data_IF_923017322859
#
_entry.id   IF_923017322859
#
_cell.length_a   1.000
_cell.length_b   1.000
_cell.length_c   1.000
_cell.angle_alpha   90.00
_cell.angle_beta   90.00
_cell.angle_gamma   90.00
#
_symmetry.space_group_name_H-M   'P 1'
#
loop_
_entity.id
_entity.type
_entity.pdbx_description
1 polymer ?
#
# COMPACT_ATOMS: atom_id res chain seq x y z
N UNK A 1 -18.03 10.36 11.18
CA UNK A 1 -17.04 9.20 10.65
C UNK A 1 -17.39 7.94 11.74
N UNK A 2 -17.98 6.75 10.88
CA UNK A 2 -18.11 5.70 11.49
C UNK A 2 -16.95 4.47 11.82
N UNK A 3 -16.89 4.67 13.22
CA UNK A 3 -16.17 3.77 14.06
C UNK A 3 -15.88 2.40 13.49
N UNK A 4 -15.59 2.22 12.09
CA UNK A 4 -15.44 0.81 11.12
C UNK A 4 -14.12 -0.10 11.64
N UNK A 5 -13.72 -0.83 11.98
CA UNK A 5 -12.26 -1.18 11.99
C UNK A 5 -12.77 -2.87 11.86
N UNK A 6 -11.35 -3.95 11.64
CA UNK A 6 -11.28 -5.34 11.73
C UNK A 6 -11.82 -5.84 12.36
N UNK A 7 -12.74 -6.71 12.62
CA UNK A 7 -12.92 -7.94 13.08
C UNK A 7 -12.60 -9.03 13.61
N UNK A 8 -12.57 -10.10 14.26
CA UNK A 8 -12.25 -11.35 14.46
C UNK A 8 -13.54 -11.92 12.96
N UNK A 9 -14.06 -11.84 12.81
CA UNK A 9 -15.26 -12.33 11.49
C UNK A 9 -14.72 -11.99 10.34
N UNK A 10 -13.90 -10.95 10.15
CA UNK A 10 -13.12 -10.71 8.56
C UNK A 10 -11.80 -11.84 8.58
N UNK A 11 -11.49 -12.59 9.48
CA UNK A 11 -10.32 -13.71 9.14
C UNK A 11 -11.62 -14.84 9.02
N UNK A 12 -12.04 -15.40 7.65
CA UNK A 12 -13.07 -16.62 7.68
C UNK A 12 -12.48 -18.21 8.20
N UNK A 13 -11.20 -18.06 8.11
CA UNK A 13 -10.27 -19.65 8.54
C UNK A 13 -9.70 -19.61 9.75
N UNK A 14 -9.80 -18.44 10.90
CA UNK A 14 -9.67 -18.83 12.38
C UNK A 14 -10.45 -19.13 13.32
N UNK A 15 -10.31 -20.20 14.08
CA UNK A 15 -10.86 -20.74 15.13
C UNK A 15 -10.11 -20.80 16.25
N UNK A 16 -11.34 -20.56 17.36
CA UNK A 16 -10.87 -20.00 18.77
C UNK A 16 -11.73 -20.98 19.11
N UNK A 17 -10.87 -22.36 19.54
CA UNK A 17 -11.67 -23.70 20.79
C UNK A 17 -10.58 -24.06 21.79
N UNK A 18 -11.27 -23.94 22.99
CA UNK A 18 -10.32 -24.40 23.82
C UNK A 18 -9.62 -23.75 24.90
N UNK A 19 -9.61 -22.32 24.20
CA UNK A 19 -8.51 -21.32 24.40
C UNK A 19 -6.98 -21.03 23.16
N UNK A 20 -7.23 -21.92 22.73
CA UNK A 20 -6.56 -22.00 21.63
C UNK A 20 -6.52 -21.33 20.35
N UNK A 21 -5.69 -20.63 19.59
CA UNK A 21 -6.55 -19.76 18.50
C UNK A 21 -5.64 -20.64 17.26
N UNK A 22 -6.19 -21.51 15.73
CA UNK A 22 -6.04 -22.21 15.01
C UNK A 22 -6.39 -21.59 13.91
N UNK A 23 -5.52 -21.48 12.13
CA UNK A 23 -6.17 -21.33 11.03
C UNK A 23 -6.17 -22.23 10.42
N UNK A 24 -7.68 -22.60 9.75
CA UNK A 24 -7.50 -23.32 8.84
C UNK A 24 -7.02 -23.93 7.76
N UNK A 25 -6.61 -22.51 7.42
CA UNK A 25 -5.41 -22.59 6.04
C UNK A 25 -4.45 -21.50 6.37
N UNK A 26 -3.27 -21.36 5.82
CA UNK A 26 -2.20 -20.95 5.85
C UNK A 26 -1.27 -20.57 4.47
N UNK A 27 -1.21 -19.61 4.29
CA UNK A 27 -1.24 -17.92 4.33
C UNK A 27 -2.96 -18.10 4.41
N UNK A 28 -3.27 -17.14 5.51
CA UNK A 28 -4.82 -17.29 5.90
C UNK A 28 -5.62 -15.99 5.38
N UNK A 29 -7.08 -15.94 4.80
CA UNK A 29 -7.71 -15.25 3.94
C UNK A 29 -8.00 -13.88 4.89
N UNK A 30 -8.23 -12.87 4.79
CA UNK A 30 -8.42 -11.19 5.50
C UNK A 30 -9.20 -11.15 4.48
N UNK A 31 -10.88 -10.96 4.65
CA UNK A 31 -11.86 -10.24 4.03
C UNK A 31 -11.63 -8.73 4.26
N UNK A 32 -11.86 -7.97 3.24
CA UNK A 32 -11.74 -6.01 3.78
C UNK A 32 -12.87 -5.28 2.88
N UNK A 33 -13.80 -5.13 3.80
CA UNK A 33 -15.09 -4.82 3.56
C UNK A 33 -15.00 -3.39 3.07
N UNK A 34 -16.06 -3.35 2.04
CA UNK A 34 -15.83 -1.58 1.66
C UNK A 34 -15.34 -0.60 2.23
N UNK A 35 -16.50 -0.66 3.25
CA UNK A 35 -15.38 0.95 4.36
C UNK A 35 -14.40 0.97 4.36
N UNK A 36 -13.66 -0.44 4.56
CA UNK A 36 -12.46 -0.57 5.26
C UNK A 36 -11.61 -0.17 4.14
N UNK A 37 -12.01 -0.08 2.72
CA UNK A 37 -11.21 -0.38 1.46
C UNK A 37 -11.16 1.28 1.13
N UNK A 38 -9.78 1.51 0.83
CA UNK A 38 -9.13 3.00 0.17
C UNK A 38 -10.22 2.89 -0.95
N UNK A 39 -10.48 2.30 -2.29
CA UNK A 39 -11.16 2.23 -3.34
C UNK A 39 -12.41 2.18 -3.10
N UNK A 40 -12.97 1.82 -2.16
CA UNK A 40 -14.45 1.60 -1.30
C UNK A 40 -14.97 0.20 -2.22
N UNK A 41 -14.46 -0.70 -2.59
CA UNK A 41 -14.69 -2.14 -2.96
C UNK A 41 -14.61 -3.18 -1.67
N UNK A 42 -15.29 -4.29 -1.52
CA UNK A 42 -14.45 -5.33 -0.94
C UNK A 42 -13.84 -5.99 -2.07
N UNK A 43 -12.83 -6.42 -1.12
CA UNK A 43 -11.60 -7.35 -1.90
C UNK A 43 -11.29 -8.22 -0.17
N UNK A 44 -10.50 -9.40 -0.93
CA UNK A 44 -9.99 -10.07 0.08
C UNK A 44 -8.15 -9.93 -0.17
N UNK A 45 -7.67 -10.16 1.02
CA UNK A 45 -5.96 -10.51 0.76
C UNK A 45 -5.38 -11.46 1.73
N UNK A 46 -4.36 -11.55 1.62
CA UNK A 46 -3.54 -12.54 3.09
C UNK A 46 -2.72 -12.11 3.79
N UNK A 47 -2.86 -12.77 5.00
CA UNK A 47 -2.04 -12.49 6.32
C UNK A 47 -1.11 -13.95 5.95
N UNK A 48 0.49 -13.74 6.09
CA UNK A 48 1.42 -14.75 5.82
C UNK A 48 1.78 -15.46 6.71
N UNK A 49 2.23 -16.36 6.93
CA UNK A 49 2.51 -17.70 7.98
C UNK A 49 3.51 -17.17 8.98
N UNK A 50 4.34 -15.54 8.92
CA UNK A 50 4.72 -15.16 10.20
C UNK A 50 3.34 -14.00 10.85
N UNK A 51 2.81 -13.70 10.25
CA UNK A 51 1.56 -12.52 10.39
C UNK A 51 0.60 -13.47 11.07
N UNK A 52 0.28 -14.81 11.19
CA UNK A 52 -0.32 -15.33 11.66
C UNK A 52 0.38 -16.11 12.85
N UNK A 53 1.55 -16.41 13.37
CA UNK A 53 2.15 -16.42 14.44
C UNK A 53 1.96 -15.54 15.54
N UNK A 54 2.39 -14.28 14.71
CA UNK A 54 2.03 -12.74 15.83
C UNK A 54 0.73 -12.52 16.19
N UNK A 55 -0.49 -12.96 15.07
CA UNK A 55 -1.66 -12.89 15.43
C UNK A 55 -2.17 -14.05 16.37
N UNK A 56 -2.05 -14.90 16.41
CA UNK A 56 -2.11 -16.34 17.31
C UNK A 56 -1.86 -15.83 18.39
N UNK A 57 -0.65 -15.44 18.76
CA UNK A 57 0.40 -15.28 20.18
C UNK A 57 -0.41 -13.76 20.95
N UNK A 58 -0.90 -13.50 20.20
CA UNK A 58 -1.53 -11.86 20.61
C UNK A 58 -3.04 -12.03 20.95
N UNK A 59 -3.37 -12.72 20.45
CA UNK A 59 -5.10 -13.39 20.23
C UNK A 59 -5.18 -14.20 21.62
N UNK A 60 -4.21 -15.15 21.84
CA UNK A 60 -3.82 -15.49 22.75
C UNK A 60 -3.68 -14.67 24.41
N UNK A 61 -2.64 -14.25 24.16
CA UNK A 61 -2.41 -12.95 25.03
C UNK A 61 -3.94 -12.69 25.60
N UNK A 62 -4.74 -12.03 24.77
CA UNK A 62 -5.94 -11.49 25.23
C UNK A 62 -6.89 -11.96 26.13
N UNK A 63 -6.91 -13.60 25.80
CA UNK A 63 -7.85 -14.58 26.15
C UNK A 63 -7.39 -14.99 27.78
N UNK A 64 -5.83 -14.94 27.89
CA UNK A 64 -5.36 -15.44 29.44
C UNK A 64 -5.49 -13.58 30.23
N UNK A 65 -5.46 -12.93 29.90
CA UNK A 65 -5.71 -11.42 30.27
C UNK A 65 -7.56 -11.67 30.77
N UNK A 66 -8.22 -12.66 30.33
CA UNK A 66 -9.51 -12.87 30.51
C UNK A 66 -10.79 -12.34 29.36
N UNK A 67 -10.19 -11.60 28.70
CA UNK A 67 -11.37 -11.43 27.46
C UNK A 67 -11.75 -12.68 26.71
N UNK A 68 -12.71 -12.25 26.54
CA UNK A 68 -13.47 -13.03 25.71
C UNK A 68 -13.63 -12.90 24.48
N UNK A 69 -13.27 -13.61 23.58
CA UNK A 69 -13.05 -13.18 22.08
C UNK A 69 -14.45 -13.70 21.45
N UNK A 70 -15.05 -12.81 20.44
CA UNK A 70 -16.08 -13.19 19.49
C UNK A 70 -15.83 -12.67 18.35
N UNK A 71 -16.71 -13.37 17.36
CA UNK A 71 -16.65 -13.08 15.95
C UNK A 71 -16.34 -11.26 15.82
N UNK A 72 -17.20 -10.99 16.52
CA UNK A 72 -17.80 -8.72 16.45
C UNK A 72 -16.68 -8.37 17.17
N UNK A 73 -15.51 -8.85 17.94
CA UNK A 73 -14.66 -8.57 18.58
C UNK A 73 -13.57 -7.89 17.73
N UNK A 74 -12.87 -6.89 18.09
CA UNK A 74 -11.89 -5.86 17.76
C UNK A 74 -11.01 -6.79 17.35
N UNK A 75 -10.27 -6.86 16.20
CA UNK A 75 -8.74 -7.20 15.50
C UNK A 75 -7.83 -6.87 16.53
N UNK A 76 -8.01 -5.72 16.25
CA UNK A 76 -6.56 -4.78 17.23
C UNK A 76 -7.62 -4.13 18.45
N UNK A 77 -7.13 -4.54 19.55
CA UNK A 77 -8.24 -4.15 20.85
C UNK A 77 -7.45 -2.85 21.61
N UNK A 78 -8.07 -2.32 23.11
CA UNK A 78 -7.69 -1.33 23.25
C UNK A 78 -8.46 -0.89 24.71
N UNK A 79 -7.44 -1.09 26.00
CA UNK A 79 -8.04 -0.91 27.46
C UNK A 79 -8.54 0.47 27.37
N UNK A 80 -8.89 1.39 27.10
CA UNK A 80 -10.13 2.30 27.56
C UNK A 80 -11.27 2.29 28.68
N UNK A 81 -11.36 2.70 29.12
CA UNK A 81 -12.57 2.53 30.21
C UNK A 81 -13.93 2.73 29.47
N UNK A 82 -13.73 3.55 28.12
CA UNK A 82 -15.31 3.18 27.02
C UNK A 82 -14.72 1.99 25.77
N UNK A 83 -13.91 0.97 26.10
CA UNK A 83 -14.35 0.13 25.06
C UNK A 83 -14.91 -0.71 24.74
N UNK A 84 -16.34 -0.85 25.88
CA UNK A 84 -17.44 -1.22 25.89
C UNK A 84 -18.07 0.07 24.47
N UNK A 85 -18.19 1.05 24.55
CA UNK A 85 -18.83 1.69 23.44
C UNK A 85 -17.91 2.20 22.44
N UNK A 86 -17.05 2.26 22.51
CA UNK A 86 -15.67 2.56 21.40
C UNK A 86 -14.89 0.97 21.00
N UNK A 87 -15.39 0.11 20.52
CA UNK A 87 -15.09 -1.04 20.54
C UNK A 87 -13.05 -0.78 19.51
N UNK A 88 -13.39 -0.60 18.75
CA UNK A 88 -12.16 0.51 17.83
C UNK A 88 -11.23 0.85 18.14
N UNK A 89 -9.97 0.48 17.96
CA UNK A 89 -8.62 1.62 17.99
C UNK A 89 -9.00 2.79 17.32
N UNK A 90 -8.73 4.28 17.70
CA UNK A 90 -8.26 5.48 16.78
C UNK A 90 -7.68 5.29 15.86
N UNK A 91 -7.95 5.20 14.42
CA UNK A 91 -6.98 5.46 13.34
C UNK A 91 -5.16 6.13 13.41
N UNK A 92 -6.03 7.47 14.50
CA UNK A 92 -4.60 8.29 14.96
C UNK A 92 -3.62 7.40 15.89
N UNK A 93 -3.93 6.83 16.91
CA UNK A 93 -3.58 5.84 17.99
C UNK A 93 -3.08 4.64 17.01
N UNK A 94 -3.34 3.65 16.27
CA UNK A 94 -2.93 2.99 15.55
C UNK A 94 -1.70 3.11 14.73
N UNK A 95 -1.74 4.60 13.81
CA UNK A 95 -0.01 5.31 13.46
C UNK A 95 0.49 5.86 14.30
N UNK A 96 0.33 6.21 15.51
CA UNK A 96 1.02 6.58 16.47
C UNK A 96 1.75 5.67 17.27
N UNK A 97 1.16 4.33 17.77
CA UNK A 97 1.88 3.12 18.30
C UNK A 97 2.92 2.31 16.92
N UNK A 98 2.22 2.36 15.71
CA UNK A 98 3.27 1.96 14.51
C UNK A 98 4.28 3.26 14.28
N UNK A 99 4.24 4.14 14.23
CA UNK A 99 5.46 4.85 14.21
C UNK A 99 6.44 5.28 15.45
N UNK A 100 5.84 4.66 17.11
CA UNK A 100 6.78 4.48 18.30
C UNK A 100 7.91 3.30 17.47
N UNK A 101 7.20 2.17 17.42
CA UNK A 101 8.09 0.68 16.93
C UNK A 101 8.71 1.00 16.04
N UNK A 102 8.43 2.07 14.69
CA UNK A 102 9.38 2.32 13.77
C UNK A 102 10.85 3.29 14.07
N UNK A 103 10.16 3.94 15.08
CA UNK A 103 11.33 4.84 15.59
C UNK A 103 12.31 4.11 16.59
N UNK A 104 11.81 3.10 17.13
CA UNK A 104 12.11 2.20 18.35
C UNK A 104 13.47 1.25 17.48
N UNK A 105 12.75 1.14 16.27
CA UNK A 105 13.73 0.55 15.19
C UNK A 105 14.63 0.95 14.39
N UNK A 106 15.15 2.70 14.72
CA UNK A 106 15.75 3.15 13.82
C UNK A 106 15.22 3.91 12.38
N UNK A 107 14.14 4.09 12.56
CA UNK A 107 12.75 4.07 11.16
C UNK A 107 12.59 5.59 11.23
N UNK A 108 12.61 6.82 10.62
CA UNK A 108 12.15 7.53 10.82
C UNK A 108 11.47 7.97 9.64
N UNK A 109 10.30 7.24 9.30
CA UNK A 109 9.27 7.29 8.10
C UNK A 109 7.79 7.12 8.63
N UNK A 110 7.24 7.86 7.77
CA UNK A 110 5.94 7.68 8.10
C UNK A 110 5.45 6.10 7.79
N UNK A 111 4.42 5.84 8.83
CA UNK A 111 3.50 4.37 8.65
C UNK A 111 3.35 3.51 7.21
N UNK A 112 2.81 4.80 6.44
CA UNK A 112 2.40 4.26 4.97
C UNK A 112 3.79 3.78 3.93
N UNK A 113 4.97 4.00 4.68
CA UNK A 113 6.19 3.22 3.86
C UNK A 113 6.14 1.67 3.73
N UNK A 114 5.22 1.31 4.79
CA UNK A 114 5.17 -0.38 4.89
C UNK A 114 4.53 -0.64 4.49
N UNK A 115 3.15 -0.37 3.77
CA UNK A 115 2.57 -0.54 2.44
C UNK A 115 3.29 -0.67 1.40
N UNK A 116 3.99 0.64 1.21
CA UNK A 116 4.98 0.62 -0.78
C UNK A 116 5.86 -0.51 -0.37
N UNK A 117 6.67 -0.54 0.60
CA UNK A 117 7.47 -1.94 0.81
C UNK A 117 7.02 -3.36 0.55
N UNK A 118 5.69 -3.35 1.03
CA UNK A 118 5.13 -4.86 1.07
C UNK A 118 4.38 -4.80 -1.00
N UNK A 119 3.74 -3.63 -1.35
CA UNK A 119 3.72 -3.77 -2.78
C UNK A 119 5.00 -3.72 -3.78
N UNK A 120 6.57 -2.73 -3.31
CA UNK A 120 7.22 -3.41 -3.68
C UNK A 120 8.17 -4.68 -4.09
N UNK A 121 7.46 -5.28 -2.59
CA UNK A 121 8.28 -6.61 -2.63
C UNK A 121 7.35 -7.67 -3.38
N UNK A 122 5.83 -7.39 -3.37
CA UNK A 122 5.17 -8.31 -4.14
C UNK A 122 5.63 -8.40 -5.61
N UNK A 123 5.87 -6.91 -6.36
CA UNK A 123 6.29 -6.81 -7.64
C UNK A 123 7.64 -7.46 -8.20
N UNK A 124 8.49 -7.22 -7.12
CA UNK A 124 9.86 -8.31 -7.49
C UNK A 124 9.41 -9.63 -7.01
N UNK A 125 8.75 -10.13 -6.61
CA UNK A 125 7.92 -11.65 -6.72
C UNK A 125 6.96 -11.86 -7.70
N UNK A 126 6.52 -10.87 -8.61
CA UNK A 126 5.90 -11.25 -9.62
C UNK A 126 6.73 -11.05 -10.71
N UNK A 127 7.84 -9.85 -10.99
CA UNK A 127 8.87 -10.60 -12.09
C UNK A 127 9.76 -11.71 -11.94
N UNK A 128 9.73 -12.20 -10.57
CA UNK A 128 10.54 -13.73 -10.74
C UNK A 128 8.96 -14.67 -10.83
N UNK A 129 8.11 -14.50 -11.11
CA UNK A 129 7.14 -15.63 -11.74
C UNK A 129 6.85 -16.06 -10.87
N UNK A 130 6.36 -15.57 -9.55
CA UNK A 130 5.68 -16.26 -8.29
C UNK A 130 4.29 -16.26 -8.07
N UNK A 131 3.79 -14.50 -8.59
CA UNK A 131 2.74 -14.32 -8.56
C UNK A 131 2.28 -13.66 -9.69
N UNK A 132 1.28 -13.46 -10.30
CA UNK A 132 0.79 -12.98 -11.61
C UNK A 132 0.40 -11.06 -10.98
N UNK A 133 0.43 -10.40 -12.14
CA UNK A 133 0.27 -9.12 -12.42
C UNK A 133 -1.20 -8.82 -11.60
N UNK A 134 -2.51 -9.59 -12.74
CA UNK A 134 -3.62 -9.59 -11.79
C UNK A 134 -4.06 -9.90 -10.40
N UNK A 135 -3.40 -10.85 -10.18
CA UNK A 135 -3.37 -10.89 -8.54
C UNK A 135 -2.45 -10.72 -7.38
N UNK A 136 -1.42 -9.91 -7.81
CA UNK A 136 -0.82 -8.65 -7.38
C UNK A 136 -1.79 -7.38 -6.85
N UNK A 137 -2.30 -7.46 -8.34
CA UNK A 137 -3.25 -6.01 -7.96
C UNK A 137 -4.36 -6.16 -7.24
N UNK A 138 -5.03 -7.56 -6.89
CA UNK A 138 -6.45 -7.69 -6.22
C UNK A 138 -5.64 -7.92 -4.41
N UNK A 139 -4.60 -7.91 -4.53
CA UNK A 139 -4.35 -9.16 -2.98
C UNK A 139 -3.56 -7.36 -2.30
N UNK A 140 -3.35 -6.48 -3.23
CA UNK A 140 -2.90 -4.98 -2.98
C UNK A 140 -4.18 -4.31 -2.71
N UNK A 141 -5.82 -4.68 -3.10
CA UNK A 141 -6.42 -3.82 -3.16
C UNK A 141 -6.73 -2.95 -4.10
N UNK A 142 -6.33 -2.71 -5.34
CA UNK A 142 -6.12 -2.03 -6.42
C UNK A 142 -7.48 -2.67 -7.19
N UNK A 143 -8.01 -1.52 -8.15
CA UNK A 143 -8.64 -2.00 -9.64
C UNK A 143 -8.55 -2.59 -10.29
N UNK A 144 -9.09 -3.70 -11.19
CA UNK A 144 -8.65 -4.57 -12.04
C UNK A 144 -9.64 -5.73 -12.40
N UNK A 145 -9.56 -6.54 -13.53
CA UNK A 145 -10.24 -7.45 -13.80
C UNK A 145 -10.89 -8.39 -12.67
N UNK A 146 -10.02 -8.74 -11.71
CA UNK A 146 -10.43 -9.53 -10.56
C UNK A 146 -11.38 -8.93 -9.55
N UNK A 147 -10.88 -7.84 -9.50
CA UNK A 147 -11.83 -6.93 -8.40
C UNK A 147 -13.53 -6.90 -9.24
N UNK A 148 -13.39 -6.22 -10.51
CA UNK A 148 -14.43 -6.01 -10.97
C UNK A 148 -15.76 -7.03 -11.26
N UNK A 149 -14.74 -8.65 -11.45
CA UNK A 149 -15.66 -10.05 -11.35
C UNK A 149 -15.82 -9.75 -10.17
N UNK A 150 -15.10 -10.02 -8.78
CA UNK A 150 -15.03 -10.16 -7.48
C UNK A 150 -16.76 -9.93 -6.87
N UNK A 151 -16.51 -7.99 -7.30
CA UNK A 151 -17.65 -6.94 -6.86
C UNK A 151 -18.98 -7.49 -7.55
N UNK A 152 -18.85 -7.87 -8.94
CA UNK A 152 -19.95 -7.86 -9.44
C UNK A 152 -20.98 -9.33 -9.08
N UNK A 153 -20.05 -10.75 -9.07
CA UNK A 153 -20.32 -11.99 -8.19
C UNK A 153 -20.03 -12.05 -6.90
N UNK A 154 -20.51 -10.67 -6.43
CA UNK A 154 -21.14 -10.41 -4.66
C UNK A 154 -20.05 -10.74 -4.04
N UNK A 155 -19.13 -10.54 -4.42
CA UNK A 155 -17.69 -11.37 -3.41
C UNK A 155 -17.29 -12.30 -3.51
N UNK A 156 -17.83 -12.82 -4.26
CA UNK A 156 -17.30 -14.55 -4.68
C UNK A 156 -16.46 -14.62 -5.83
N UNK A 157 -15.39 -15.30 -5.77
CA UNK A 157 -14.41 -16.28 -7.14
C UNK A 157 -14.61 -17.62 -6.95
N UNK A 158 -14.60 -18.56 -7.90
CA UNK A 158 -14.26 -19.91 -7.89
C UNK A 158 -13.09 -20.40 -6.93
N UNK A 159 -13.70 -21.42 -5.95
CA UNK A 159 -12.63 -21.81 -4.97
C UNK A 159 -11.20 -22.09 -5.51
N UNK A 160 -11.16 -22.92 -6.60
CA UNK A 160 -9.65 -22.98 -7.22
C UNK A 160 -9.21 -22.06 -7.56
N UNK A 161 -9.55 -21.09 -8.08
CA UNK A 161 -8.90 -19.30 -8.00
C UNK A 161 -8.41 -18.48 -6.81
N UNK A 162 -9.37 -19.07 -5.57
CA UNK A 162 -8.87 -18.17 -4.57
C UNK A 162 -7.81 -18.79 -3.59
N UNK A 163 -7.66 -20.49 -4.28
CA UNK A 163 -6.13 -21.51 -3.64
C UNK A 163 -5.44 -21.07 -4.66
N UNK A 164 -5.27 -20.96 -5.57
CA UNK A 164 -3.98 -20.51 -6.97
C UNK A 164 -3.46 -19.33 -6.51
N UNK A 165 -4.64 -18.44 -5.78
CA UNK A 165 -4.25 -17.21 -5.50
C UNK A 165 -3.68 -16.93 -3.88
N UNK A 166 -3.77 -17.82 -3.33
CA UNK A 166 -3.07 -18.24 -1.48
C UNK A 166 -2.09 -18.92 -2.09
N UNK A 167 -1.82 -19.71 -2.80
CA UNK A 167 -0.66 -20.31 -3.16
C UNK A 167 0.57 -19.81 -4.09
N UNK A 168 -0.10 -18.72 -4.66
CA UNK A 168 0.53 -17.63 -5.60
C UNK A 168 1.24 -16.76 -4.55
N UNK A 169 0.45 -15.96 -3.43
CA UNK A 169 0.68 -15.21 -2.49
C UNK A 169 2.09 -16.20 -1.24
N UNK A 170 1.80 -17.42 -1.00
CA UNK A 170 2.85 -17.86 -0.30
C UNK A 170 3.68 -18.11 -0.98
N UNK A 171 4.45 -18.63 -1.98
CA UNK A 171 5.18 -18.62 -2.63
C UNK A 171 6.03 -16.73 -2.57
N UNK A 172 5.44 -15.82 -2.35
CA UNK A 172 6.21 -14.46 -2.09
C UNK A 172 6.40 -14.04 -0.74
N UNK A 173 5.80 -15.39 0.24
CA UNK A 173 6.51 -14.54 1.77
C UNK A 173 7.96 -14.46 1.86
N UNK A 174 8.79 -15.25 1.19
CA UNK A 174 10.12 -15.16 1.04
C UNK A 174 10.79 -13.36 1.11
N UNK A 175 9.67 -12.79 0.04
CA UNK A 175 10.31 -11.53 0.11
C UNK A 175 9.44 -10.48 1.18
N UNK A 176 8.24 -10.87 2.16
CA UNK A 176 7.83 -10.50 2.58
C UNK A 176 7.73 -10.39 4.85
N UNK A 177 8.31 -11.56 4.84
CA UNK A 177 8.98 -11.46 5.89
C UNK A 177 10.00 -11.06 6.57
N UNK A 178 10.12 -10.98 7.62
CA UNK A 178 11.59 -10.77 8.44
C UNK A 178 12.83 -11.57 8.62
N UNK A 179 12.27 -13.54 8.38
CA UNK A 179 13.54 -14.19 8.74
C UNK A 179 14.34 -13.65 7.23
N UNK A 180 15.62 -13.19 7.35
CA UNK A 180 16.91 -13.12 6.29
C UNK A 180 16.85 -14.31 6.06
N UNK A 181 16.68 -14.47 4.61
CA UNK A 181 17.31 -15.45 3.36
C UNK A 181 18.25 -14.24 2.50
N UNK A 182 19.11 -14.75 2.51
CA UNK A 182 20.03 -14.21 1.33
C UNK A 182 19.28 -13.94 0.14
N UNK A 183 18.83 -12.66 -0.18
CA UNK A 183 18.76 -12.54 -2.05
C UNK A 183 19.40 -12.65 -2.82
N UNK A 184 19.31 -13.40 -3.29
CA UNK A 184 20.58 -14.07 -4.52
C UNK A 184 19.88 -12.75 -5.19
N UNK A 185 21.29 -12.10 -5.09
CA UNK A 185 22.02 -10.91 -6.36
C UNK A 185 21.57 -11.60 -7.41
N UNK A 186 20.94 -11.92 -7.99
CA UNK A 186 21.45 -12.08 -9.96
C UNK A 186 21.00 -11.10 -10.37
N UNK A 187 21.02 -10.91 -11.75
CA UNK A 187 21.06 -9.62 -12.73
C UNK A 187 19.51 -9.37 -13.13
N UNK A 188 19.00 -10.30 -12.92
CA UNK A 188 17.67 -10.57 -13.26
C UNK A 188 16.75 -10.05 -12.18
N UNK A 189 17.24 -9.81 -11.22
CA UNK A 189 16.31 -9.48 -9.66
C UNK A 189 16.40 -7.41 -9.75
N UNK A 190 18.07 -7.19 -10.64
CA UNK A 190 18.12 -5.57 -10.80
C UNK A 190 16.97 -5.34 -11.61
N UNK A 191 17.09 -5.84 -13.05
CA UNK A 191 16.19 -5.91 -13.86
C UNK A 191 14.45 -5.54 -13.29
N UNK A 192 14.08 -6.60 -12.39
CA UNK A 192 13.16 -6.64 -12.04
C UNK A 192 12.18 -5.70 -11.42
N UNK A 193 13.41 -5.20 -10.57
CA UNK A 193 13.30 -3.80 -9.76
C UNK A 193 13.12 -2.70 -10.99
N UNK A 194 13.78 -2.35 -11.36
CA UNK A 194 14.08 -1.47 -12.13
C UNK A 194 12.56 -0.96 -12.90
N UNK A 195 11.91 -2.34 -13.60
CA UNK A 195 10.89 -2.26 -14.32
C UNK A 195 9.93 -2.44 -13.00
N UNK A 196 9.43 -2.33 -11.96
CA UNK A 196 9.12 -2.05 -10.70
C UNK A 196 9.01 -0.59 -10.36
N UNK A 197 10.41 -0.06 -10.24
CA UNK A 197 9.89 0.93 -9.69
C UNK A 197 9.87 1.99 -11.39
N UNK A 198 10.01 1.80 -12.66
CA UNK A 198 9.00 2.66 -13.76
C UNK A 198 7.68 2.31 -13.62
N UNK A 199 7.39 1.13 -13.24
CA UNK A 199 5.61 0.81 -12.99
C UNK A 199 5.06 1.31 -11.76
N UNK A 200 5.80 1.97 -10.96
CA UNK A 200 5.01 2.60 -9.64
C UNK A 200 5.25 4.30 -9.85
N UNK A 201 6.26 4.55 -10.54
CA UNK A 201 6.45 6.37 -11.33
C UNK A 201 5.32 6.41 -11.72
N UNK A 202 4.77 5.92 -12.71
CA UNK A 202 3.86 5.76 -13.86
C UNK A 202 2.44 6.14 -13.73
N UNK A 203 2.51 4.43 -13.04
CA UNK A 203 0.93 4.06 -12.16
C UNK A 203 0.15 4.40 -10.87
N UNK A 204 1.12 5.19 -10.44
CA UNK A 204 1.13 5.97 -9.08
C UNK A 204 1.21 7.10 -8.86
N UNK A 205 2.42 7.59 -9.96
CA UNK A 205 3.02 9.19 -9.93
C UNK A 205 2.82 10.01 -11.12
N UNK A 206 2.55 8.92 -12.53
CA UNK A 206 2.00 9.64 -13.75
C UNK A 206 3.63 10.02 -14.35
N UNK A 207 4.66 9.74 -13.89
CA UNK A 207 5.70 10.37 -14.31
C UNK A 207 6.37 9.23 -15.47
N UNK A 208 6.66 9.19 -16.36
CA UNK A 208 7.29 8.28 -17.23
C UNK A 208 8.60 8.29 -16.98
N UNK A 209 9.29 7.82 -16.16
CA UNK A 209 10.84 7.20 -15.92
C UNK A 209 11.17 6.86 -17.10
N UNK A 210 11.16 6.35 -18.33
CA UNK A 210 12.16 6.03 -19.75
C UNK A 210 12.48 7.60 -20.33
N UNK A 211 11.85 8.96 -19.98
CA UNK A 211 11.90 10.07 -20.33
C UNK A 211 13.04 10.83 -19.31
N UNK A 212 12.48 10.51 -18.00
CA UNK A 212 13.87 10.78 -17.12
C UNK A 212 15.50 9.91 -17.74
N UNK A 213 15.67 8.95 -17.67
CA UNK A 213 16.15 7.95 -18.03
C UNK A 213 17.06 8.72 -19.72
N UNK A 214 16.55 9.08 -20.80
CA UNK A 214 16.89 9.44 -21.90
C UNK A 214 17.14 10.58 -21.63
N UNK A 215 16.55 11.53 -20.86
CA UNK A 215 17.31 12.91 -21.00
C UNK A 215 18.55 12.73 -20.55
N UNK A 216 18.87 12.00 -19.42
CA UNK A 216 20.08 11.37 -18.20
C UNK A 216 21.03 10.76 -19.61
N UNK A 217 20.43 10.23 -20.04
CA UNK A 217 21.82 9.61 -21.13
C UNK A 217 22.00 10.64 -22.38
N UNK A 218 21.50 11.01 -22.60
CA UNK A 218 21.65 12.59 -23.62
C UNK A 218 22.73 13.39 -23.00
N UNK A 219 22.18 14.22 -21.46
CA UNK A 219 23.40 14.78 -20.77
C UNK A 219 24.74 14.11 -21.00
N UNK A 220 24.70 13.02 -20.44
CA UNK A 220 25.84 12.29 -20.00
C UNK A 220 26.49 11.86 -21.56
N UNK A 221 25.84 11.51 -23.05
CA UNK A 221 26.72 10.94 -23.92
C UNK A 221 26.33 9.62 -23.97
N UNK A 222 26.20 9.00 -23.05
CA UNK A 222 26.25 7.46 -22.44
C UNK A 222 25.14 6.50 -21.98
N UNK A 223 24.88 5.36 -22.76
CA UNK A 223 24.12 4.56 -21.94
C UNK A 223 23.96 4.55 -20.28
N UNK A 224 23.43 4.53 -19.73
CA UNK A 224 23.55 4.27 -18.07
C UNK A 224 23.46 2.78 -18.08
N UNK A 225 24.28 2.93 -16.81
CA UNK A 225 24.36 1.00 -16.08
C UNK A 225 23.45 0.91 -15.25
N UNK A 226 22.86 -0.11 -15.80
CA UNK A 226 22.01 -0.58 -14.97
C UNK A 226 21.81 -0.28 -13.20
N UNK A 227 23.34 -0.15 -12.62
CA UNK A 227 23.08 0.37 -11.30
C UNK A 227 23.16 2.00 -11.05
N UNK A 228 23.12 2.81 -12.03
CA UNK A 228 23.26 4.21 -12.56
C UNK A 228 21.61 4.57 -12.42
N UNK A 229 21.15 3.51 -13.28
CA UNK A 229 19.80 3.83 -13.37
C UNK A 229 18.84 3.40 -12.58
N UNK A 230 19.19 2.62 -11.42
CA UNK A 230 18.82 2.49 -10.30
C UNK A 230 18.70 4.17 -9.35
N UNK A 231 19.74 4.07 -9.22
CA UNK A 231 20.17 5.19 -8.27
C UNK A 231 19.33 6.51 -8.86
N UNK A 232 19.59 6.91 -9.81
CA UNK A 232 18.75 8.03 -10.69
C UNK A 232 17.48 7.84 -10.45
N UNK A 233 16.82 6.55 -10.18
CA UNK A 233 15.46 6.03 -10.59
C UNK A 233 15.00 6.94 -9.01
N UNK A 234 15.99 6.07 -8.07
CA UNK A 234 15.77 6.07 -6.22
C UNK A 234 15.86 7.68 -6.02
N UNK A 235 16.72 8.40 -7.09
CA UNK A 235 16.91 9.98 -6.49
C UNK A 235 15.87 10.60 -7.02
N UNK A 236 14.68 10.55 -8.10
CA UNK A 236 13.69 11.11 -8.94
C UNK A 236 12.67 10.47 -7.47
N UNK A 237 12.60 9.69 -7.54
CA UNK A 237 11.40 8.95 -6.56
C UNK A 237 12.05 10.05 -5.08
N UNK A 238 13.07 9.67 -4.56
CA UNK A 238 13.19 10.46 -3.10
C UNK A 238 12.78 12.54 -3.82
N UNK A 239 13.10 13.04 -4.42
CA UNK A 239 13.32 14.36 -4.95
C UNK A 239 11.69 14.59 -4.89
N UNK A 240 10.70 13.91 -5.64
CA UNK A 240 9.02 13.62 -5.53
C UNK A 240 8.39 13.65 -4.13
N UNK A 241 9.47 13.25 -2.90
CA UNK A 241 8.91 12.37 -1.94
C UNK A 241 9.37 13.98 -0.61
N UNK A 242 10.11 14.97 -1.34
CA UNK A 242 10.68 15.56 -0.41
C UNK A 242 10.07 17.11 -1.30
N UNK A 243 9.49 17.19 -2.52
CA UNK A 243 8.57 18.38 -3.09
C UNK A 243 7.54 18.47 -3.89
N UNK A 244 6.39 18.31 -3.79
CA UNK A 244 5.68 17.90 -4.61
C UNK A 244 5.25 19.19 -5.79
N UNK A 245 5.62 18.19 -6.93
CA UNK A 245 5.60 18.91 -8.16
C UNK A 245 4.79 20.08 -8.34
N UNK A 246 5.55 21.59 -9.20
CA UNK A 246 4.18 22.54 -9.04
C UNK A 246 3.52 22.70 -10.35
N UNK A 247 3.07 21.62 -10.71
CA UNK A 247 1.92 21.28 -11.42
C UNK A 247 0.47 20.95 -11.18
N UNK A 248 -0.38 21.40 -11.65
CA UNK A 248 -2.20 21.38 -11.32
C UNK A 248 -2.96 21.16 -12.31
N UNK A 249 -3.42 19.68 -11.86
CA UNK A 249 -4.89 19.91 -13.24
C UNK A 249 -6.10 20.59 -12.52
N UNK A 250 -6.56 21.87 -12.84
CA UNK A 250 -7.98 22.45 -12.94
C UNK A 250 -8.73 22.16 -13.65
N UNK A 251 -10.53 22.68 -12.98
CA UNK A 251 -11.21 23.64 -13.89
C UNK A 251 -11.11 24.67 -14.60
N UNK A 252 -12.02 25.04 -15.29
CA UNK A 252 -12.25 26.44 -15.92
C UNK A 252 -13.05 27.66 -14.95
N UNK A 253 -13.82 27.00 -14.36
CA UNK A 253 -14.21 27.88 -12.64
C UNK A 253 -13.12 27.76 -11.73
N UNK A 254 -11.70 27.04 -11.55
CA UNK A 254 -11.06 27.15 -10.54
C UNK A 254 -9.89 28.13 -11.42
N UNK A 255 -9.84 28.24 -12.57
CA UNK A 255 -8.31 28.54 -13.52
C UNK A 255 -8.12 30.38 -13.15
N UNK A 256 -9.24 31.25 -13.23
CA UNK A 256 -9.55 32.61 -12.57
C UNK A 256 -8.59 33.02 -11.48
N UNK A 257 -8.96 32.14 -10.14
CA UNK A 257 -8.58 32.26 -9.06
C UNK A 257 -6.60 31.82 -9.17
N UNK A 258 -6.71 30.58 -9.88
CA UNK A 258 -5.03 30.33 -9.85
C UNK A 258 -4.53 31.25 -10.75
N UNK A 259 -4.99 31.58 -11.84
CA UNK A 259 -4.10 32.57 -12.31
C UNK A 259 -3.62 34.16 -11.68
N UNK A 260 -4.49 34.18 -10.28
CA UNK A 260 -4.55 35.79 -9.39
C UNK A 260 -4.17 35.27 -8.91
N UNK A 261 -3.05 34.08 -8.38
CA UNK A 261 -2.39 33.58 -7.29
C UNK A 261 -0.95 33.42 -7.94
N UNK A 262 -0.48 33.77 -9.75
CA UNK A 262 0.63 33.42 -10.01
C UNK A 262 0.70 32.55 -10.99
N UNK A 263 -0.08 31.11 -11.16
CA UNK A 263 0.23 30.25 -11.35
C UNK A 263 0.01 30.86 -13.02
N UNK A 264 0.72 29.90 -13.94
CA UNK A 264 0.86 29.88 -15.40
C UNK A 264 0.03 28.96 -16.41
N UNK A 265 -0.70 29.44 -17.30
CA UNK A 265 -1.31 28.56 -17.99
C UNK A 265 -0.64 27.64 -19.12
N UNK A 266 -0.24 26.22 -18.77
CA UNK A 266 0.44 25.26 -19.46
C UNK A 266 -0.26 24.76 -20.98
N UNK A 267 -1.58 24.84 -21.33
CA UNK A 267 -2.28 23.84 -21.93
C UNK A 267 -3.78 23.39 -21.38
N UNK A 268 -4.97 23.38 -22.63
CA UNK A 268 -5.88 22.38 -21.71
C UNK A 268 -5.74 21.09 -22.77
N UNK A 269 -6.15 20.16 -21.52
CA UNK A 269 -5.77 18.61 -21.80
C UNK A 269 -7.70 18.21 -22.62
N UNK A 270 -7.58 16.69 -23.66
CA UNK A 270 -8.76 16.79 -24.18
C UNK A 270 -9.49 16.32 -23.22
N UNK A 271 -9.67 16.40 -21.99
CA UNK A 271 -10.95 16.09 -20.52
C UNK A 271 -11.35 17.16 -20.78
N UNK A 272 -11.11 18.78 -21.43
CA UNK A 272 -11.12 19.61 -21.39
C UNK A 272 -11.29 20.76 -19.56
N UNK A 273 -10.02 19.54 -18.56
CA UNK A 273 -9.18 20.70 -18.11
C UNK A 273 -7.99 21.02 -18.17
N UNK A 274 -7.66 22.05 -17.33
CA UNK A 274 -6.42 23.13 -17.54
C UNK A 274 -4.91 23.00 -17.33
N UNK A 275 -4.06 22.44 -17.53
CA UNK A 275 -2.74 22.04 -16.81
C UNK A 275 -2.07 23.50 -16.53
N UNK A 276 -2.05 23.80 -15.64
CA UNK A 276 -1.33 25.06 -15.00
C UNK A 276 0.18 25.23 -14.42
N UNK A 277 0.76 25.88 -14.25
CA UNK A 277 2.21 25.67 -13.63
C UNK A 277 2.71 27.18 -12.98
N UNK A 278 3.23 26.39 -11.24
CA UNK A 278 4.36 28.33 -10.78
C UNK A 278 5.46 27.36 -11.13
N UNK A 279 6.36 28.67 -11.28
CA UNK A 279 7.74 28.85 -10.76
C UNK A 279 7.78 28.76 -8.86
N UNK A 280 8.20 27.55 -8.72
CA UNK A 280 8.65 27.99 -7.24
C UNK A 280 9.08 28.77 -6.25
N UNK A 281 7.85 29.28 -6.08
CA UNK A 281 8.02 30.08 -4.37
C UNK A 281 6.02 30.89 -4.05
N UNK A 282 5.71 29.94 -3.51
CA UNK A 282 4.24 30.53 -2.99
C UNK A 282 4.32 31.12 -1.89
N UNK A 283 4.75 33.06 -1.77
CA UNK A 283 4.99 33.49 -0.81
C UNK A 283 3.57 32.96 0.46
N UNK A 284 4.04 32.84 1.55
CA UNK A 284 3.05 32.51 2.41
C UNK A 284 2.73 33.71 3.32
N UNK A 285 0.67 33.82 2.52
CA UNK A 285 0.41 35.56 3.29
C UNK A 285 0.50 35.11 5.00
N UNK A 286 0.90 35.78 5.24
CA UNK A 286 0.54 36.45 6.77
C UNK A 286 -1.00 36.97 6.87
N UNK A 287 -1.62 36.53 8.06
CA UNK A 287 -2.78 37.36 7.98
C UNK A 287 -3.05 38.10 8.77
N UNK A 288 -3.72 39.40 8.32
CA UNK A 288 -3.59 40.59 9.05
C UNK A 288 -3.87 40.60 10.51
N UNK A 289 -3.40 41.50 11.49
CA UNK A 289 -3.61 41.89 12.73
C UNK A 289 -4.45 42.94 13.07
#
# INVERSE_FOLDING_TARGET
>A
MANVGSILRDLPELKIEGGEVTFEKTPTMIIVRSPLSKARHKYFTFLPSEGCIHLKEYLEGRMRAGERLRPESPLVWHERPKAAIKPFMHTGKITDTIRECMRAAGMRKRPYVLRAYAETQLIIAESKGKISYPYLQFVAGHKGDIEARYSTNKGMLPPDMVEEMREAYKRCEIFLGTAAQPLEQTSVVKEAKLEAIKSIAKNLFGMDLLEVKTAREKEMGRELEPDEEIELLESEMKKFRENPDPQKIVGEDELEAHLAEGWEFVSVLPSRKILIRTEGAVPIKTPPG
#
